data_IF_341177563751
#
_entry.id   IF_341177563751
#
_cell.length_a   1.000
_cell.length_b   1.000
_cell.length_c   1.000
_cell.angle_alpha   90.00
_cell.angle_beta   90.00
_cell.angle_gamma   90.00
#
_symmetry.space_group_name_H-M   'P 1'
#
loop_
_entity.id
_entity.type
_entity.pdbx_description
1 polymer ?
#
# COMPACT_ATOMS: atom_id res chain seq x y z
N UNK A 1 -10.90 0.78 3.91
CA UNK A 1 -9.18 0.31 4.43
C UNK A 1 -9.75 0.04 5.71
N UNK A 2 -9.22 -1.02 6.25
CA UNK A 2 -9.33 -1.42 7.76
C UNK A 2 -8.20 -1.70 8.30
N UNK A 3 -8.59 -2.59 9.95
CA UNK A 3 -7.33 -3.00 10.57
C UNK A 3 -7.40 -4.21 10.40
N UNK A 4 -6.20 -4.94 10.02
CA UNK A 4 -5.81 -5.92 9.90
C UNK A 4 -6.11 -7.06 11.25
N UNK A 5 -6.20 -8.39 11.14
CA UNK A 5 -6.41 -9.50 12.13
C UNK A 5 -4.77 -9.74 11.97
N UNK A 6 -4.83 -10.67 12.87
CA UNK A 6 -3.49 -11.42 13.01
C UNK A 6 -3.52 -13.06 12.83
N UNK A 7 -4.98 -13.60 12.55
CA UNK A 7 -4.79 -15.00 12.00
C UNK A 7 -5.65 -14.71 10.97
N UNK A 8 -5.45 -16.05 10.20
CA UNK A 8 -5.86 -16.45 8.05
C UNK A 8 -7.47 -16.41 8.90
N UNK A 9 -8.06 -17.17 9.82
CA UNK A 9 -9.72 -17.25 10.37
C UNK A 9 -10.45 -15.90 10.00
N UNK A 10 -9.06 -15.05 11.14
CA UNK A 10 -10.12 -13.39 10.86
C UNK A 10 -10.21 -12.75 10.15
N UNK A 11 -9.76 -13.40 8.63
CA UNK A 11 -9.32 -12.33 7.79
C UNK A 11 -10.93 -11.72 7.06
N UNK A 12 -10.30 -10.55 7.33
CA UNK A 12 -11.72 -10.02 6.36
C UNK A 12 -11.72 -9.93 5.23
N UNK A 13 -13.51 -9.37 4.66
CA UNK A 13 -14.51 -10.09 3.95
C UNK A 13 -13.19 -9.50 2.66
N UNK A 14 -13.36 -10.12 1.64
CA UNK A 14 -12.05 -10.13 0.73
C UNK A 14 -10.96 -10.08 0.75
N UNK A 15 -10.55 -10.12 2.14
CA UNK A 15 -9.10 -10.36 2.16
C UNK A 15 -8.62 -11.52 1.40
N UNK A 16 -7.01 -11.37 0.20
CA UNK A 16 -6.37 -12.64 0.21
C UNK A 16 -5.98 -13.36 1.08
N UNK A 17 -5.68 -14.50 0.92
CA UNK A 17 -4.63 -15.45 1.57
C UNK A 17 -3.33 -15.04 0.99
N UNK A 18 -2.55 -14.52 2.03
CA UNK A 18 -0.74 -14.61 2.46
C UNK A 18 0.03 -15.88 2.46
N UNK A 19 0.81 -15.82 1.73
CA UNK A 19 2.00 -17.16 1.25
C UNK A 19 3.27 -16.88 2.10
N UNK A 20 3.97 -17.78 2.70
CA UNK A 20 5.19 -18.25 2.75
C UNK A 20 6.12 -18.79 1.98
N UNK A 21 7.35 -18.08 1.87
CA UNK A 21 8.26 -19.75 0.87
C UNK A 21 7.85 -21.05 2.13
N UNK A 22 7.66 -21.82 0.46
CA UNK A 22 8.10 -23.18 1.41
C UNK A 22 8.46 -23.96 2.82
N UNK A 23 9.85 -23.53 2.55
CA UNK A 23 10.94 -23.52 3.58
C UNK A 23 11.26 -22.41 4.79
N UNK A 24 10.10 -21.77 4.90
CA UNK A 24 9.81 -20.87 5.97
C UNK A 24 9.62 -21.72 7.23
N UNK A 25 10.41 -21.37 8.46
CA UNK A 25 10.09 -22.13 9.84
C UNK A 25 9.45 -21.71 10.33
N UNK A 26 7.99 -21.92 11.01
CA UNK A 26 7.31 -21.49 11.77
C UNK A 26 7.99 -21.27 13.32
N UNK A 27 7.09 -19.88 13.77
CA UNK A 27 7.43 -18.92 14.29
C UNK A 27 6.71 -19.02 16.33
N UNK A 28 7.38 -18.39 17.09
CA UNK A 28 6.37 -18.71 18.19
C UNK A 28 5.29 -17.29 17.99
N UNK A 29 3.80 -17.86 18.40
CA UNK A 29 2.52 -17.05 18.48
C UNK A 29 3.02 -16.15 19.00
N UNK A 30 2.37 -14.72 18.84
CA UNK A 30 2.61 -13.31 19.22
C UNK A 30 1.69 -13.22 20.50
N UNK A 31 0.43 -13.95 20.56
CA UNK A 31 -0.16 -13.79 21.61
C UNK A 31 0.72 -14.91 23.26
N UNK A 32 1.85 -15.26 22.81
CA UNK A 32 2.62 -15.63 24.33
C UNK A 32 1.96 -17.39 24.32
N UNK A 33 0.99 -17.93 23.56
CA UNK A 33 0.44 -19.09 23.76
C UNK A 33 1.79 -20.58 23.71
N UNK A 34 2.89 -20.03 23.18
CA UNK A 34 4.11 -21.03 22.77
C UNK A 34 3.66 -22.19 21.83
N UNK A 35 2.39 -21.37 21.04
CA UNK A 35 2.07 -22.37 19.62
C UNK A 35 3.17 -21.92 18.69
N UNK A 36 3.48 -22.86 17.77
CA UNK A 36 4.46 -22.64 16.40
C UNK A 36 3.51 -22.39 15.26
N UNK A 37 3.20 -20.76 14.66
CA UNK A 37 2.32 -20.68 13.54
C UNK A 37 3.01 -20.23 12.32
N UNK A 38 3.00 -20.08 11.46
CA UNK A 38 3.47 -19.31 10.33
C UNK A 38 3.67 -17.94 10.56
N UNK A 39 5.24 -17.43 10.07
CA UNK A 39 5.20 -16.19 10.11
C UNK A 39 4.24 -14.70 9.91
N UNK A 40 3.23 -15.37 8.77
CA UNK A 40 2.33 -14.44 8.21
C UNK A 40 0.52 -14.30 8.72
N UNK A 41 0.75 -15.69 9.37
CA UNK A 41 -0.52 -15.98 10.42
C UNK A 41 -0.09 -16.27 12.10
N UNK A 42 -0.14 -15.31 13.08
CA UNK A 42 -0.24 -15.18 14.44
C UNK A 42 1.35 -15.37 14.67
N UNK A 43 2.53 -15.07 14.03
CA UNK A 43 3.88 -14.94 14.47
C UNK A 43 3.95 -13.52 14.30
N UNK A 44 3.32 -12.87 13.79
CA UNK A 44 3.29 -10.97 14.09
C UNK A 44 2.12 -10.37 14.83
N UNK A 45 2.39 -9.52 15.78
CA UNK A 45 1.20 -8.91 16.05
C UNK A 45 1.08 -7.79 15.03
N UNK A 46 0.55 -7.96 13.76
CA UNK A 46 0.11 -6.86 13.02
C UNK A 46 -1.31 -5.99 13.42
N UNK A 47 -1.99 -6.93 14.31
CA UNK A 47 -3.07 -5.40 14.95
C UNK A 47 -2.41 -4.34 15.24
N UNK A 48 -1.66 -5.05 15.95
CA UNK A 48 -0.72 -4.19 17.22
C UNK A 48 0.27 -2.78 16.72
N UNK A 49 0.42 -2.94 15.24
CA UNK A 49 1.20 -1.83 14.17
C UNK A 49 0.29 -1.55 13.88
N UNK A 50 -1.03 -1.11 14.69
CA UNK A 50 -1.78 0.11 14.31
C UNK A 50 -1.29 0.82 12.31
N UNK A 51 -1.51 2.21 12.77
CA UNK A 51 -1.21 2.79 11.43
C UNK A 51 0.52 2.87 10.84
N UNK A 52 0.85 2.37 11.69
CA UNK A 52 2.59 1.61 11.13
C UNK A 52 2.85 0.51 10.26
N UNK A 53 1.54 -0.15 9.94
CA UNK A 53 1.40 -1.03 9.17
C UNK A 53 0.30 -2.01 9.44
N UNK A 54 -0.74 -2.15 9.86
CA UNK A 54 -2.05 -2.87 10.48
C UNK A 54 -2.81 -2.83 8.94
N UNK A 55 -2.12 -1.90 7.81
CA UNK A 55 -3.84 -1.71 7.20
C UNK A 55 -3.88 -2.94 6.39
N UNK A 56 -5.41 -3.31 5.91
CA UNK A 56 -5.42 -4.23 4.73
C UNK A 56 -6.76 -2.83 3.91
N UNK A 57 -5.75 -2.82 2.48
CA UNK A 57 -7.02 -2.37 1.59
C UNK A 57 -6.56 -2.81 0.48
N UNK A 58 -7.49 -2.63 -0.21
CA UNK A 58 -7.52 -3.18 -1.86
C UNK A 58 -6.70 -1.95 -2.72
N UNK A 59 -5.98 -2.18 -3.87
CA UNK A 59 -4.85 -1.56 -4.60
C UNK A 59 -5.49 0.20 -4.85
N UNK A 60 -6.62 -0.19 -4.96
CA UNK A 60 -7.75 0.61 -5.63
C UNK A 60 -8.13 1.46 -4.35
N UNK A 61 -8.65 1.34 -3.37
CA UNK A 61 -8.96 2.04 -2.33
C UNK A 61 -7.58 2.96 -2.07
N UNK A 62 -6.47 1.90 -1.58
CA UNK A 62 -5.12 2.78 -1.67
C UNK A 62 -5.00 4.00 -2.48
N UNK A 63 -5.10 4.13 -4.01
CA UNK A 63 -4.92 4.59 -4.76
C UNK A 63 -5.91 5.95 -4.79
N UNK A 64 -7.30 5.88 -3.96
CA UNK A 64 -8.36 6.80 -3.93
C UNK A 64 -7.69 7.77 -2.92
N UNK A 65 -7.00 6.86 -1.43
CA UNK A 65 -6.25 7.73 -0.96
C UNK A 65 -5.31 8.44 -1.05
N UNK A 66 -4.31 8.00 -1.76
CA UNK A 66 -3.15 8.78 -2.53
C UNK A 66 -4.02 10.08 -3.31
N UNK A 67 -4.64 9.78 -4.04
CA UNK A 67 -5.50 11.08 -4.72
C UNK A 67 -6.00 11.96 -3.80
N UNK A 68 -6.65 11.59 -3.18
CA UNK A 68 -7.04 12.72 -1.89
C UNK A 68 -5.95 13.36 -1.02
N UNK A 69 -4.89 12.83 -1.06
CA UNK A 69 -3.41 13.96 -0.29
C UNK A 69 -2.69 14.45 -1.60
N UNK A 70 -2.55 14.28 -2.32
CA UNK A 70 -1.90 14.60 -3.70
C UNK A 70 -1.39 16.23 -4.08
N UNK A 71 -3.04 17.15 -3.50
CA UNK A 71 -3.56 18.21 -4.28
C UNK A 71 -3.81 18.75 -5.21
N UNK A 72 -4.19 17.59 -5.87
CA UNK A 72 -4.57 17.81 -7.22
C UNK A 72 -6.57 18.14 -6.97
N UNK A 73 -6.79 18.32 -8.65
CA UNK A 73 -8.20 18.72 -8.58
C UNK A 73 -9.21 17.52 -9.01
N UNK A 74 -8.32 16.41 -8.92
CA UNK A 74 -9.01 15.20 -9.73
C UNK A 74 -10.19 14.09 -8.72
N UNK A 75 -9.88 13.99 -7.40
CA UNK A 75 -10.34 14.09 -5.86
C UNK A 75 -10.35 14.89 -4.79
N UNK A 76 -11.50 15.27 -4.52
CA UNK A 76 -11.10 16.15 -3.23
C UNK A 76 -10.15 15.61 -1.88
N UNK A 77 -9.24 16.53 -1.61
CA UNK A 77 -8.26 16.59 -0.72
C UNK A 77 -9.09 16.49 0.38
N UNK A 78 -7.99 15.44 1.54
CA UNK A 78 -8.72 15.41 3.13
C UNK A 78 -7.80 16.17 3.89
N UNK A 79 -6.67 16.93 3.52
CA UNK A 79 -5.17 17.30 4.25
C UNK A 79 -5.51 18.59 3.29
N UNK A 80 -5.01 20.22 4.30
CA UNK A 80 -4.60 21.17 3.56
C UNK A 80 -3.48 20.84 2.49
N UNK A 81 -3.47 22.08 1.84
CA UNK A 81 -2.23 22.30 0.71
C UNK A 81 -0.70 22.46 1.56
N UNK A 82 -0.90 23.16 2.89
CA UNK A 82 -0.01 23.49 3.53
C UNK A 82 0.38 22.28 3.96
N UNK A 83 -0.29 20.96 4.55
CA UNK A 83 -0.34 20.06 5.20
C UNK A 83 0.79 19.13 3.92
N UNK A 84 0.37 19.13 2.66
CA UNK A 84 0.78 18.08 1.62
C UNK A 84 1.74 18.83 1.60
N UNK A 85 2.29 20.04 1.24
CA UNK A 85 3.34 20.34 1.32
C UNK A 85 4.28 20.01 2.36
N UNK A 86 4.11 20.14 3.44
CA UNK A 86 4.82 19.50 4.83
C UNK A 86 4.93 18.23 4.46
N UNK A 87 3.95 17.38 4.40
CA UNK A 87 4.50 15.58 4.10
C UNK A 87 5.39 15.55 2.87
N UNK A 88 5.53 16.00 2.30
CA UNK A 88 6.56 15.97 0.97
C UNK A 88 7.65 16.79 0.68
N UNK A 89 8.06 17.52 2.17
CA UNK A 89 9.23 18.08 1.83
C UNK A 89 10.25 17.43 1.28
N UNK A 90 11.61 18.00 0.73
CA UNK A 90 12.59 17.43 0.13
C UNK A 90 14.01 18.03 0.51
N UNK A 91 13.53 18.97 2.29
CA UNK A 91 14.59 19.28 2.82
C UNK A 91 15.35 18.10 3.25
N UNK A 92 17.01 17.83 2.63
CA UNK A 92 17.75 17.10 2.71
C UNK A 92 18.09 16.67 4.33
N UNK A 93 17.84 17.72 5.55
CA UNK A 93 17.78 17.39 6.51
C UNK A 93 16.75 16.99 7.55
N UNK A 94 15.63 16.82 6.86
CA UNK A 94 13.99 16.63 7.01
C UNK A 94 13.85 15.30 6.39
N UNK A 95 13.29 14.11 7.38
CA UNK A 95 12.27 12.83 6.30
C UNK A 95 11.18 13.43 6.02
N UNK A 96 10.50 12.57 4.65
CA UNK A 96 8.70 13.02 4.55
C UNK A 96 8.11 12.41 5.15
N UNK A 97 6.82 12.94 5.09
CA UNK A 97 5.94 12.02 6.77
C UNK A 97 4.93 11.42 5.57
N UNK A 98 4.67 10.01 6.17
CA UNK A 98 4.38 9.19 5.44
C UNK A 98 4.84 8.29 4.30
N UNK A 99 5.66 9.31 3.80
CA UNK A 99 6.51 8.44 2.14
C UNK A 99 7.97 8.15 3.04
N UNK A 100 8.47 7.09 2.53
CA UNK A 100 9.91 6.72 2.23
C UNK A 100 10.91 7.16 1.76
N UNK A 101 10.31 8.01 0.42
CA UNK A 101 11.43 9.18 -0.09
C UNK A 101 10.43 9.86 -1.13
N UNK A 102 10.60 11.46 -0.86
CA UNK A 102 9.97 12.54 -1.93
C UNK A 102 11.02 12.87 -2.81
N UNK A 103 11.03 13.40 -3.72
CA UNK A 103 12.25 14.25 -4.67
C UNK A 103 11.80 15.65 -5.12
N UNK A 104 13.04 16.52 -5.48
CA UNK A 104 12.56 17.64 -5.81
C UNK A 104 11.80 17.51 -7.35
N UNK A 105 11.35 16.67 -7.96
CA UNK A 105 10.87 16.57 -9.13
C UNK A 105 9.36 16.11 -8.90
N UNK A 106 8.74 16.01 -7.35
CA UNK A 106 7.84 15.40 -7.17
C UNK A 106 7.08 14.12 -7.24
N UNK A 107 7.96 13.44 -7.28
CA UNK A 107 7.71 12.10 -7.36
C UNK A 107 7.56 11.67 -5.80
N UNK A 108 7.28 10.79 -5.15
CA UNK A 108 6.96 10.09 -4.09
C UNK A 108 7.08 8.60 -3.82
N UNK A 109 7.52 7.77 -3.16
CA UNK A 109 7.64 6.86 -2.81
C UNK A 109 7.38 6.25 -1.48
N UNK A 110 6.69 5.02 -1.61
CA UNK A 110 6.14 4.40 0.03
C UNK A 110 6.26 3.28 -0.54
N UNK A 111 7.15 1.52 0.17
CA UNK A 111 7.23 0.66 0.09
C UNK A 111 7.10 0.00 1.73
N UNK A 112 6.46 -1.28 1.56
CA UNK A 112 6.05 -1.85 2.81
C UNK A 112 6.58 -3.41 2.60
N UNK A 113 6.71 -3.93 3.91
CA UNK A 113 7.03 -5.32 3.55
C UNK A 113 6.57 -6.27 4.66
N UNK A 114 6.01 -6.93 4.96
CA UNK A 114 5.40 -7.84 5.48
C UNK A 114 5.36 -9.14 5.49
N UNK A 115 5.37 -9.99 6.64
CA UNK A 115 5.64 -11.75 6.22
C UNK A 115 4.26 -12.51 5.32
N UNK A 116 4.82 -12.75 3.98
CA UNK A 116 3.70 -12.95 3.24
C UNK A 116 3.22 -11.70 2.50
N UNK A 117 3.61 -10.27 2.83
CA UNK A 117 3.11 -9.36 1.31
C UNK A 117 4.13 -8.28 1.36
N UNK A 118 4.13 -7.60 0.23
CA UNK A 118 5.03 -6.71 -0.13
C UNK A 118 4.35 -5.96 -1.00
N UNK A 119 4.49 -4.56 -0.42
CA UNK A 119 3.88 -3.57 -1.39
C UNK A 119 4.58 -2.42 -1.75
N UNK A 120 4.68 -1.75 -3.08
CA UNK A 120 5.03 -0.54 -3.40
C UNK A 120 4.20 0.43 -3.87
N UNK A 121 4.56 1.83 -3.92
CA UNK A 121 3.19 2.92 -3.79
C UNK A 121 4.32 4.00 -4.49
N UNK A 122 4.09 4.38 -5.98
CA UNK A 122 4.92 5.59 -6.58
C UNK A 122 3.89 6.62 -6.83
N UNK A 123 4.05 7.74 -7.21
CA UNK A 123 3.52 9.19 -7.27
C UNK A 123 4.81 9.79 -8.40
N UNK A 124 4.38 10.27 -9.57
CA UNK A 124 4.86 9.99 -10.65
C UNK A 124 4.77 11.44 -10.79
N UNK A 125 5.74 11.92 -11.46
CA UNK A 125 5.78 13.88 -11.52
C UNK A 125 4.97 14.21 -12.81
N UNK A 126 4.36 12.93 -13.57
CA UNK A 126 4.12 12.81 -15.15
C UNK A 126 2.27 12.57 -15.11
N UNK A 127 1.97 12.38 -13.84
CA UNK A 127 0.10 12.61 -13.43
C UNK A 127 -0.29 11.08 -13.32
N UNK A 128 1.11 10.17 -13.50
CA UNK A 128 0.21 8.72 -12.97
C UNK A 128 0.66 8.21 -11.12
N UNK A 129 -0.28 7.96 -10.28
CA UNK A 129 0.14 7.22 -9.30
C UNK A 129 -0.37 5.77 -9.95
N UNK A 130 1.23 4.90 -9.14
CA UNK A 130 0.47 3.17 -9.23
C UNK A 130 1.24 2.81 -7.71
N UNK A 131 0.29 1.72 -7.34
CA UNK A 131 0.51 0.24 -6.48
C UNK A 131 0.87 -1.02 -7.17
N UNK A 132 2.10 -1.29 -6.74
CA UNK A 132 2.08 -2.81 -6.73
C UNK A 132 1.72 -3.52 -5.37
N UNK A 133 1.07 -4.58 -4.75
CA UNK A 133 1.13 -5.53 -3.39
C UNK A 133 0.92 -6.98 -4.36
N UNK A 134 1.85 -7.82 -3.33
CA UNK A 134 1.77 -8.55 -3.03
C UNK A 134 1.83 -9.91 -2.04
N UNK A 135 0.66 -10.90 -2.54
CA UNK A 135 0.58 -11.73 -1.19
C UNK A 135 1.63 -12.65 -0.72
N UNK A 136 2.87 -12.39 -1.17
CA UNK A 136 4.08 -13.32 -1.08
C UNK A 136 5.16 -12.64 -1.05
N UNK A 137 6.31 -12.49 0.30
CA UNK A 137 6.72 -12.17 0.32
C UNK A 137 8.59 -12.49 -0.56
N UNK A 138 9.18 -11.76 -1.04
CA UNK A 138 10.42 -11.90 -1.84
C UNK A 138 11.85 -11.83 -0.92
N UNK A 139 12.41 -13.13 -1.83
CA UNK A 139 13.86 -13.15 -1.44
C UNK A 139 14.93 -12.64 -1.55
N UNK A 140 14.68 -11.28 -2.71
CA UNK A 140 15.15 -10.64 -3.52
C UNK A 140 15.08 -8.95 -2.20
N UNK A 141 14.97 -9.48 -1.32
CA UNK A 141 14.84 -8.23 -0.38
C UNK A 141 14.53 -6.85 -0.93
N UNK A 142 15.78 -5.82 -0.54
CA UNK A 142 15.24 -4.46 -0.98
C UNK A 142 15.98 -4.29 -2.84
N UNK A 143 15.78 -5.49 -3.40
CA UNK A 143 16.24 -5.61 -5.27
C UNK A 143 14.41 -5.35 -5.17
N UNK A 144 13.58 -5.89 -5.14
CA UNK A 144 12.26 -6.55 -5.31
C UNK A 144 11.82 -5.19 -5.28
N UNK A 145 11.40 -3.69 -4.77
CA UNK A 145 10.87 -2.51 -5.43
C UNK A 145 11.81 -2.02 -6.39
N UNK A 146 12.50 -2.25 -6.89
CA UNK A 146 13.67 -1.75 -7.77
C UNK A 146 13.37 -2.30 -9.31
N UNK A 147 12.86 -4.12 -9.28
CA UNK A 147 12.74 -4.53 -10.51
C UNK A 147 10.77 -4.01 -10.89
N UNK A 148 10.45 -4.17 -9.61
CA UNK A 148 8.82 -3.69 -9.90
C UNK A 148 9.07 -2.66 -10.17
N UNK A 149 9.01 -1.41 -10.10
CA UNK A 149 9.38 0.10 -10.92
C UNK A 149 10.26 0.10 -12.31
N UNK A 150 11.37 -0.61 -12.56
CA UNK A 150 11.38 -0.90 -13.75
C UNK A 150 11.03 -1.53 -14.45
N UNK A 151 10.05 -2.76 -14.16
CA UNK A 151 9.03 -3.23 -15.54
C UNK A 151 7.65 -2.25 -15.14
N UNK A 152 7.17 -1.76 -13.88
CA UNK A 152 6.34 -0.77 -14.40
C UNK A 152 6.29 0.37 -15.03
N UNK A 153 7.67 1.00 -15.31
CA UNK A 153 7.92 2.10 -15.44
C UNK A 153 7.86 1.76 -17.31
N UNK A 154 8.88 0.57 -17.46
CA UNK A 154 8.70 0.38 -18.89
C UNK A 154 7.30 0.10 -19.53
N UNK A 155 6.38 -0.71 -18.67
CA UNK A 155 4.69 -0.73 -19.01
C UNK A 155 4.26 0.39 -19.55
N UNK A 156 4.09 1.57 -18.57
CA UNK A 156 3.30 2.86 -18.44
C UNK A 156 3.88 3.44 -19.84
N UNK A 157 5.50 3.58 -20.55
CA UNK A 157 6.17 4.32 -21.52
C UNK A 157 5.37 3.35 -22.70
N UNK A 158 5.12 2.61 -22.55
CA UNK A 158 4.11 1.47 -24.15
C UNK A 158 2.76 2.20 -24.12
N UNK A 159 1.56 2.58 -23.42
CA UNK A 159 0.89 2.82 -23.01
C UNK A 159 0.49 4.39 -23.74
N UNK A 160 -0.14 4.15 -25.15
CA UNK A 160 -0.33 5.15 -25.60
C UNK A 160 -1.33 6.47 -25.47
N UNK A 161 -2.78 5.37 -24.82
CA UNK A 161 -3.92 6.20 -25.12
C UNK A 161 -4.52 5.67 -23.56
N UNK A 162 -4.06 6.48 -22.41
CA UNK A 162 -5.25 6.07 -21.35
C UNK A 162 -6.94 6.49 -21.23
N UNK A 163 -8.03 5.46 -20.92
CA UNK A 163 -8.81 5.74 -20.25
C UNK A 163 -9.45 6.98 -19.39
N UNK A 164 -10.35 8.19 -20.48
CA UNK A 164 -10.91 8.95 -19.39
C UNK A 164 -11.95 8.74 -18.33
N UNK A 165 -12.25 7.50 -18.35
CA UNK A 165 -13.13 6.94 -17.26
C UNK A 165 -12.83 7.39 -15.83
N UNK A 166 -13.08 7.88 -14.29
CA UNK A 166 -13.19 8.13 -13.05
C UNK A 166 -13.68 6.59 -12.86
N UNK A 167 -13.16 5.36 -12.54
CA UNK A 167 -13.29 4.59 -11.68
C UNK A 167 -14.15 4.90 -10.07
N UNK A 168 -13.40 5.67 -9.84
CA UNK A 168 -13.53 5.79 -8.23
C UNK A 168 -15.25 6.34 -7.68
N UNK A 169 -15.91 6.82 -9.07
CA UNK A 169 -17.41 7.81 -9.58
C UNK A 169 -18.32 6.25 -8.98
N UNK A 170 -17.98 5.01 -9.54
CA UNK A 170 -18.42 3.67 -9.52
C UNK A 170 -18.87 3.42 -8.22
N UNK A 171 -18.18 3.26 -7.64
CA UNK A 171 -18.07 2.97 -6.15
C UNK A 171 -18.92 3.62 -5.24
N UNK A 172 -18.77 4.87 -5.33
CA UNK A 172 -19.86 5.85 -4.66
C UNK A 172 -21.39 5.35 -5.41
N UNK A 173 -21.88 4.96 -6.68
CA UNK A 173 -23.22 4.88 -6.94
C UNK A 173 -23.26 3.53 -6.12
N UNK A 174 -22.49 2.37 -6.12
CA UNK A 174 -22.41 1.01 -5.15
C UNK A 174 -22.80 1.47 -4.09
N UNK A 175 -22.09 1.55 -3.07
CA UNK A 175 -22.57 2.35 -1.70
C UNK A 175 -24.08 2.94 -1.46
N UNK A 176 -23.96 3.79 -2.83
CA UNK A 176 -25.57 4.39 -2.54
C UNK A 176 -26.63 3.82 -2.47
N UNK A 177 -26.57 2.35 -3.38
CA UNK A 177 -27.41 1.44 -3.97
C UNK A 177 -27.81 0.39 -2.78
N UNK A 178 -26.78 0.18 -1.46
CA UNK A 178 -26.98 -0.71 -0.82
C UNK A 178 -27.02 0.14 0.86
N UNK A 179 -27.37 1.37 0.97
CA UNK A 179 -28.35 1.83 1.62
C UNK A 179 -29.20 2.28 1.67
N UNK A 180 -30.45 1.57 0.79
CA UNK A 180 -31.79 1.58 0.59
C UNK A 180 -32.33 0.76 0.84
#
# INVERSE_FOLDING_TARGET
MHIANNLYQEKLSNEVRYYEPENEVPVEACDGSGRLLPRCYGGNNIRGLLGAGAWVASPTEFLRFIASIDGRDNEKDIISQKSIAYMVNTNPSELPIGWSRTSQKGEWTRSGSLSGTSALIRYQKDGYSWIFVTNTSSWKGSRFPRQIDALIRTSLQKVSDWPERNLFSILELKSNSNSR
#
